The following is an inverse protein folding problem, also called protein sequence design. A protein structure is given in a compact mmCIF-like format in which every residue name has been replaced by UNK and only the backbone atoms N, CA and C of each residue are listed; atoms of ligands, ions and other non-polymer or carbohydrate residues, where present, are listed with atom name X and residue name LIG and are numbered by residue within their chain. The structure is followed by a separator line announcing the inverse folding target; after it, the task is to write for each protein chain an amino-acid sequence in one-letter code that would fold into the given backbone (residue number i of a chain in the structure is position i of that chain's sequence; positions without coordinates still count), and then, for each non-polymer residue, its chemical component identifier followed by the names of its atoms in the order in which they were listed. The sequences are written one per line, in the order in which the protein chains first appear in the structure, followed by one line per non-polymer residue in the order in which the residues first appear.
data_IF_783367100833
#
_entry.id   IF_783367100833
#
_cell.length_a   1.000
_cell.length_b   1.000
_cell.length_c   1.000
_cell.angle_alpha   90.00
_cell.angle_beta   90.00
_cell.angle_gamma   90.00
#
_symmetry.space_group_name_H-M   'P 1'
#
loop_
_entity.id
_entity.type
_entity.pdbx_description
1 polymer ?
#
# COMPACT_ATOMS: atom_id res chain seq x y z
N UNK A 1 -1.07 12.16 -15.59
CA UNK A 1 -1.37 10.80 -14.66
C UNK A 1 -0.01 10.23 -15.39
N UNK A 2 0.95 9.65 -14.74
CA UNK A 2 2.05 9.19 -15.08
C UNK A 2 1.56 7.48 -15.40
N UNK A 3 1.87 7.17 -16.58
CA UNK A 3 1.66 5.26 -16.31
C UNK A 3 3.19 4.53 -16.53
N UNK A 4 3.31 3.69 -16.36
CA UNK A 4 4.60 3.20 -16.60
C UNK A 4 4.41 2.23 -17.98
N UNK A 5 4.92 2.66 -19.12
CA UNK A 5 4.56 2.17 -20.33
C UNK A 5 5.28 0.34 -20.09
N UNK A 6 4.36 -0.71 -20.05
CA UNK A 6 5.09 -2.29 -20.54
C UNK A 6 3.87 -2.90 -19.52
N UNK A 7 2.99 -2.70 -18.62
CA UNK A 7 1.87 -3.57 -18.26
C UNK A 7 0.76 -3.23 -19.30
N UNK A 8 0.31 -3.95 -19.80
CA UNK A 8 -0.87 -3.75 -20.86
C UNK A 8 -2.08 -3.26 -20.62
N UNK A 9 -2.33 -3.22 -18.39
CA UNK A 9 -3.50 -2.72 -18.67
C UNK A 9 -3.40 -1.30 -18.03
N UNK A 10 -2.31 -0.79 -17.76
CA UNK A 10 -2.14 0.75 -17.63
C UNK A 10 -2.29 1.73 -18.87
N UNK A 11 -1.59 1.55 -19.97
CA UNK A 11 -1.88 1.30 -21.54
C UNK A 11 -2.90 1.60 -21.81
N UNK A 12 -3.58 0.42 -21.56
CA UNK A 12 -5.38 0.48 -22.24
C UNK A 12 -5.93 1.61 -21.13
N UNK A 13 -5.81 1.41 -20.18
CA UNK A 13 -7.20 2.50 -18.96
C UNK A 13 -6.20 4.06 -19.54
N UNK A 14 -4.73 4.11 -19.86
CA UNK A 14 -4.58 5.56 -20.16
C UNK A 14 -4.88 5.38 -21.84
N UNK A 15 -5.15 4.98 -22.00
CA UNK A 15 -5.30 5.60 -23.75
C UNK A 15 -7.12 5.62 -24.27
N UNK A 16 -7.56 4.84 -23.08
CA UNK A 16 -9.37 5.15 -22.80
C UNK A 16 -9.53 6.48 -22.78
N UNK A 17 -8.72 7.26 -21.45
CA UNK A 17 -8.99 8.22 -20.61
C UNK A 17 -8.19 9.33 -21.48
N UNK A 18 -6.83 9.59 -22.39
CA UNK A 18 -6.60 10.59 -22.51
C UNK A 18 -6.92 11.20 -24.26
N UNK A 19 -7.96 10.62 -24.61
CA UNK A 19 -8.75 11.38 -26.01
C UNK A 19 -9.44 12.68 -24.72
N UNK A 20 -9.21 12.92 -23.85
CA UNK A 20 -9.79 13.93 -22.69
C UNK A 20 -8.25 14.86 -22.75
N UNK A 21 -8.37 15.93 -23.79
CA UNK A 21 -7.49 17.15 -23.23
C UNK A 21 -8.30 17.41 -22.66
N UNK A 22 -8.17 17.41 -21.28
CA UNK A 22 -8.42 18.35 -19.80
C UNK A 22 -7.52 19.76 -19.78
N UNK A 23 -7.71 20.70 -20.93
CA UNK A 23 -7.15 21.87 -19.65
C UNK A 23 -6.72 22.19 -18.43
N UNK A 24 -5.32 22.13 -17.79
CA UNK A 24 -5.17 22.05 -16.66
C UNK A 24 -6.05 23.32 -15.58
N UNK A 25 -6.50 24.44 -16.20
CA UNK A 25 -7.67 25.17 -15.53
C UNK A 25 -8.96 24.41 -15.06
N UNK A 26 -9.43 23.19 -16.18
CA UNK A 26 -10.28 22.17 -15.31
C UNK A 26 -10.16 20.92 -14.35
N UNK A 27 -8.86 21.02 -14.51
CA UNK A 27 -8.31 20.08 -13.07
C UNK A 27 -8.91 20.85 -11.61
N UNK A 28 -9.03 20.10 -10.92
CA UNK A 28 -9.83 20.08 -9.74
C UNK A 28 -8.89 20.56 -8.51
N UNK A 29 -7.84 21.20 -8.99
CA UNK A 29 -6.03 21.32 -8.03
C UNK A 29 -5.62 22.67 -8.43
N UNK A 30 -4.87 23.71 -7.15
CA UNK A 30 -4.39 24.64 -7.27
C UNK A 30 -3.95 25.15 -5.69
N UNK A 31 -2.82 25.79 -6.26
CA UNK A 31 -1.87 26.61 -5.17
C UNK A 31 -2.65 27.72 -5.18
N UNK A 32 -2.98 28.67 -3.63
CA UNK A 32 -2.68 29.88 -3.48
C UNK A 32 -1.42 30.32 -2.79
N UNK A 33 -0.58 30.59 -3.07
CA UNK A 33 0.67 30.83 -2.40
C UNK A 33 1.06 31.88 -1.08
N UNK A 34 0.03 32.63 -1.38
CA UNK A 34 0.06 33.86 -0.54
C UNK A 34 -0.50 33.01 1.00
N UNK A 35 -1.25 31.86 0.43
CA UNK A 35 -1.58 31.33 2.14
C UNK A 35 -0.93 30.47 2.30
N UNK A 36 -0.33 29.78 1.63
CA UNK A 36 0.95 28.41 1.68
C UNK A 36 -0.42 27.18 1.45
N UNK A 37 -1.52 27.30 0.63
CA UNK A 37 -2.30 26.79 0.52
C UNK A 37 -2.73 25.69 -0.84
N UNK A 38 -2.98 24.40 -0.78
CA UNK A 38 -3.27 23.54 -2.07
C UNK A 38 -4.92 23.41 -1.82
N UNK A 39 -5.69 24.01 -2.85
CA UNK A 39 -6.67 23.91 -2.78
C UNK A 39 -6.97 22.63 -3.86
N UNK A 40 -8.14 21.79 -3.19
CA UNK A 40 -8.70 20.63 -4.36
C UNK A 40 -10.11 20.99 -4.28
N UNK A 41 -10.70 20.43 -5.14
CA UNK A 41 -12.28 20.65 -5.72
C UNK A 41 -12.87 19.43 -6.16
N UNK A 42 -13.55 18.77 -5.42
CA UNK A 42 -14.21 17.52 -5.69
C UNK A 42 -15.28 17.73 -6.52
N UNK A 43 -15.90 16.95 -7.70
CA UNK A 43 -17.19 16.65 -7.63
C UNK A 43 -18.21 16.36 -6.17
N UNK A 44 -19.20 17.06 -6.38
CA UNK A 44 -20.46 16.73 -5.42
C UNK A 44 -21.09 15.38 -5.02
N UNK A 45 -20.44 15.01 -5.98
CA UNK A 45 -20.71 13.12 -5.82
C UNK A 45 -19.29 12.44 -4.98
N UNK A 46 -18.30 12.99 -4.85
CA UNK A 46 -17.20 12.28 -4.15
C UNK A 46 -16.16 13.39 -2.93
N UNK A 47 -17.73 14.22 -2.58
CA UNK A 47 -17.51 15.52 -1.38
C UNK A 47 -17.12 14.49 0.05
N UNK A 48 -16.14 14.80 0.54
CA UNK A 48 -15.84 14.26 2.17
C UNK A 48 -16.72 15.14 3.06
N UNK A 49 -17.24 16.06 2.86
CA UNK A 49 -18.31 16.77 3.23
C UNK A 49 -19.61 16.20 3.84
N UNK A 50 -19.72 15.69 5.03
CA UNK A 50 -21.31 15.50 5.88
C UNK A 50 -22.28 16.38 5.57
N UNK A 51 -23.27 16.14 5.82
CA UNK A 51 -24.45 16.76 5.48
C UNK A 51 -24.26 17.81 6.55
N UNK A 52 -24.05 17.87 8.16
CA UNK A 52 -23.76 19.00 9.08
C UNK A 52 -22.56 19.76 8.31
N UNK A 53 -21.35 19.68 7.56
CA UNK A 53 -20.71 20.36 7.18
C UNK A 53 -19.27 19.89 7.97
N UNK A 54 -19.01 18.95 8.45
CA UNK A 54 -17.97 18.16 9.20
C UNK A 54 -17.21 17.57 7.50
N UNK A 55 -16.11 17.26 7.68
CA UNK A 55 -15.39 16.46 7.19
C UNK A 55 -15.11 14.70 7.79
N UNK A 56 -15.31 14.02 6.40
CA UNK A 56 -15.73 12.30 6.82
C UNK A 56 -14.34 12.39 7.23
N UNK A 57 -14.05 11.09 8.00
CA UNK A 57 -13.16 10.60 8.32
C UNK A 57 -11.89 10.27 7.19
N UNK A 58 -12.25 9.28 6.08
CA UNK A 58 -11.67 9.60 5.12
C UNK A 58 -10.90 10.84 4.40
N UNK A 59 -11.48 11.41 4.93
CA UNK A 59 -10.83 13.14 3.97
C UNK A 59 -8.96 12.57 4.21
N UNK A 60 -8.55 12.62 5.59
CA UNK A 60 -7.73 12.82 5.82
C UNK A 60 -6.50 11.55 5.15
N UNK A 61 -7.29 10.33 5.43
CA UNK A 61 -6.63 9.48 4.68
C UNK A 61 -6.83 9.25 3.38
N UNK A 62 -7.35 9.87 2.62
CA UNK A 62 -6.97 10.16 1.13
C UNK A 62 -6.27 11.24 0.46
N UNK A 63 -6.40 12.08 1.70
CA UNK A 63 -5.45 13.25 1.21
C UNK A 63 -3.64 13.14 1.52
N UNK A 64 -3.96 12.13 2.84
CA UNK A 64 -2.25 11.46 3.20
C UNK A 64 -1.52 11.02 2.26
N UNK A 65 -2.03 10.40 1.14
CA UNK A 65 -1.25 9.46 -0.11
C UNK A 65 -1.20 9.74 -1.21
N UNK A 66 -1.69 11.60 -1.27
CA UNK A 66 -1.09 12.52 -2.68
C UNK A 66 0.57 12.32 -2.50
N UNK A 67 1.39 11.96 -3.66
CA UNK A 67 2.32 11.82 -3.72
C UNK A 67 3.20 13.52 -3.87
N UNK A 68 3.98 13.99 -3.04
CA UNK A 68 4.69 15.00 -2.56
C UNK A 68 6.06 14.65 -3.82
N UNK A 69 6.45 15.60 -4.24
CA UNK A 69 7.59 15.36 -5.16
C UNK A 69 8.48 16.52 -4.82
N UNK A 70 10.03 16.46 -4.68
CA UNK A 70 10.23 17.43 -5.04
C UNK A 70 10.67 18.25 -6.46
N UNK A 71 10.61 19.18 -6.85
CA UNK A 71 9.67 19.78 -8.14
C UNK A 71 11.24 19.57 -8.65
N UNK A 72 12.12 20.16 -8.96
CA UNK A 72 13.67 20.21 -9.49
C UNK A 72 14.12 19.05 -9.76
N UNK A 73 13.86 18.16 -9.26
CA UNK A 73 14.10 16.86 -9.16
C UNK A 73 13.61 15.97 -9.78
N UNK A 74 12.23 15.94 -9.45
CA UNK A 74 11.39 15.13 -10.48
C UNK A 74 11.31 15.70 -11.95
N UNK A 75 11.41 17.19 -12.30
CA UNK A 75 11.57 17.63 -13.07
C UNK A 75 13.02 17.11 -14.08
N UNK A 76 14.18 16.97 -13.17
CA UNK A 76 15.10 16.32 -14.13
C UNK A 76 15.31 15.04 -14.01
N UNK A 77 14.34 14.57 -13.67
CA UNK A 77 14.19 12.96 -13.59
C UNK A 77 13.08 12.19 -14.68
N UNK A 78 12.62 13.03 -15.37
CA UNK A 78 11.52 12.76 -16.70
C UNK A 78 12.28 12.60 -17.63
N UNK A 79 11.99 11.30 -18.14
CA UNK A 79 12.64 10.81 -19.48
C UNK A 79 11.19 10.98 -20.89
N UNK A 80 11.64 11.53 -22.04
CA UNK A 80 10.82 11.47 -22.77
C UNK A 80 10.91 10.24 -23.70
N UNK A 81 9.73 10.50 -23.99
CA UNK A 81 9.24 9.04 -24.81
C UNK A 81 9.92 9.14 -26.38
N UNK A 82 10.19 7.46 -26.34
CA UNK A 82 10.52 7.23 -27.40
C UNK A 82 10.12 7.38 -28.58
N UNK A 83 10.65 7.32 -29.74
CA UNK A 83 9.92 7.57 -30.93
C UNK A 83 9.21 6.81 -31.40
N UNK A 84 7.78 7.59 -31.58
CA UNK A 84 6.40 6.90 -31.88
C UNK A 84 5.62 6.55 -30.68
N UNK A 85 5.95 7.23 -29.23
CA UNK A 85 5.37 6.54 -28.11
C UNK A 85 5.08 8.44 -27.79
N UNK A 86 4.40 8.55 -26.89
CA UNK A 86 3.97 9.98 -26.42
C UNK A 86 3.54 10.12 -24.97
N UNK A 87 4.24 8.87 -24.09
CA UNK A 87 3.79 8.83 -22.66
C UNK A 87 5.47 8.93 -21.95
N UNK A 88 5.83 10.57 -21.26
CA UNK A 88 6.63 10.82 -21.06
C UNK A 88 6.85 9.34 -19.64
N UNK A 89 7.82 9.09 -18.85
CA UNK A 89 8.53 8.53 -18.05
C UNK A 89 9.00 8.90 -16.99
N UNK A 90 9.68 8.26 -15.97
CA UNK A 90 10.42 9.51 -14.97
C UNK A 90 11.38 7.88 -13.95
N UNK A 91 12.73 7.87 -14.19
CA UNK A 91 13.36 7.70 -12.99
C UNK A 91 13.25 8.08 -11.49
N UNK A 92 12.08 9.11 -11.49
CA UNK A 92 12.37 9.75 -9.88
C UNK A 92 12.42 8.38 -8.94
N UNK A 93 12.77 8.72 -7.40
CA UNK A 93 13.09 7.55 -6.71
C UNK A 93 13.24 6.09 -6.74
N UNK A 94 14.41 5.95 -8.20
CA UNK A 94 14.70 4.74 -8.85
C UNK A 94 16.19 4.21 -7.98
N UNK A 95 17.28 5.32 -7.55
CA UNK A 95 18.39 5.50 -7.52
C UNK A 95 18.59 6.78 -6.47
N UNK A 96 19.83 6.11 -5.61
CA UNK A 96 20.35 7.63 -4.61
C UNK A 96 20.08 9.08 -5.27
N UNK A 97 20.47 9.01 -6.36
CA UNK A 97 20.48 10.84 -7.00
C UNK A 97 19.36 10.98 -7.34
N UNK A 98 18.37 10.07 -7.63
CA UNK A 98 17.24 10.52 -8.05
C UNK A 98 15.96 10.51 -6.84
N UNK A 99 16.19 10.19 -5.77
CA UNK A 99 15.37 10.11 -4.35
C UNK A 99 15.46 11.26 -3.42
N UNK A 100 14.34 11.91 -2.69
CA UNK A 100 14.05 12.42 -2.13
C UNK A 100 13.52 12.55 -1.02
N UNK A 101 13.28 12.80 0.03
CA UNK A 101 13.37 12.77 1.69
C UNK A 101 12.57 13.60 2.57
N UNK A 102 11.56 13.72 2.37
CA UNK A 102 10.74 14.88 3.54
C UNK A 102 10.64 14.01 4.66
N UNK A 103 10.88 13.01 5.01
CA UNK A 103 10.90 12.40 7.03
C UNK A 103 11.85 12.22 7.60
N UNK A 104 12.41 11.62 8.99
CA UNK A 104 12.92 11.61 9.69
C UNK A 104 14.18 11.28 9.23
N UNK A 105 13.95 10.12 8.15
CA UNK A 105 15.55 9.74 7.56
C UNK A 105 15.73 9.45 5.73
N UNK A 106 16.35 9.46 5.59
CA UNK A 106 17.28 9.43 3.69
C UNK A 106 17.74 8.54 3.54
N UNK A 107 17.65 8.08 2.09
CA UNK A 107 18.53 6.82 1.50
C UNK A 107 19.79 7.43 1.56
N UNK A 108 20.67 6.72 1.89
CA UNK A 108 22.24 6.57 1.93
C UNK A 108 22.91 5.65 1.14
N UNK A 109 22.55 4.46 1.09
CA UNK A 109 23.05 3.47 0.22
C UNK A 109 22.07 2.60 -0.03
N UNK A 110 22.09 2.52 -1.57
CA UNK A 110 20.91 2.07 -2.47
C UNK A 110 21.78 0.79 -4.07
N UNK A 111 21.31 -0.73 -3.41
CA UNK A 111 21.89 -1.45 -4.26
C UNK A 111 20.65 -2.23 -4.68
N UNK A 112 19.57 -2.46 -5.87
CA UNK A 112 18.86 -2.81 -6.25
C UNK A 112 19.24 -3.91 -6.02
N UNK A 113 18.01 -4.91 -5.43
CA UNK A 113 17.84 -6.70 -5.22
C UNK A 113 18.92 -6.74 -4.34
N UNK A 114 19.57 -6.27 -3.46
CA UNK A 114 20.51 -6.66 -2.16
C UNK A 114 20.27 -6.06 -0.84
N UNK A 115 20.64 -4.52 -0.98
CA UNK A 115 20.42 -3.88 0.32
C UNK A 115 19.73 -2.23 0.13
N UNK A 116 19.64 -1.71 1.12
CA UNK A 116 19.52 0.05 0.78
C UNK A 116 19.73 -0.05 2.48
N UNK A 117 20.31 1.50 2.95
CA UNK A 117 20.50 1.88 4.46
C UNK A 117 19.53 3.48 4.02
N UNK A 118 19.45 3.89 5.36
CA UNK A 118 18.49 4.52 5.78
C UNK A 118 19.37 5.93 7.03
N UNK A 119 19.64 6.79 6.98
CA UNK A 119 20.43 7.48 8.26
C UNK A 119 19.32 8.67 8.42
N UNK A 120 19.74 9.42 9.34
CA UNK A 120 19.03 10.76 9.63
C UNK A 120 18.89 11.60 8.60
N UNK A 121 17.77 12.07 8.58
CA UNK A 121 18.03 13.57 7.52
C UNK A 121 17.58 14.41 8.63
N UNK A 122 19.11 15.17 8.70
CA UNK A 122 19.20 16.49 9.64
C UNK A 122 18.52 17.94 9.20
N UNK A 123 17.62 17.46 8.03
CA UNK A 123 16.84 18.65 7.53
C UNK A 123 15.75 18.30 7.53
N UNK A 124 15.18 17.04 8.47
CA UNK A 124 13.51 17.12 8.88
C UNK A 124 13.10 18.36 9.30
N UNK A 125 12.03 18.60 9.12
CA UNK A 125 11.32 19.83 10.18
C UNK A 125 10.59 19.54 11.03
N UNK A 126 10.73 18.23 11.75
CA UNK A 126 10.09 17.35 12.46
C UNK A 126 10.44 17.21 13.51
N UNK A 127 12.08 17.50 13.52
CA UNK A 127 12.92 17.69 15.23
C UNK A 127 12.79 18.33 16.21
N UNK A 128 12.36 19.61 15.70
CA UNK A 128 11.82 20.82 16.23
C UNK A 128 10.54 21.02 17.08
N UNK A 129 9.64 19.71 16.91
CA UNK A 129 8.22 19.25 16.85
C UNK A 129 7.72 18.23 18.29
N UNK A 130 6.90 19.43 19.54
CA UNK A 130 7.14 18.69 20.60
C UNK A 130 6.28 17.27 20.33
N UNK A 131 5.49 17.15 19.05
CA UNK A 131 5.06 15.90 19.18
C UNK A 131 5.86 14.44 18.82
N UNK A 132 6.97 14.88 18.13
CA UNK A 132 8.01 13.89 17.82
C UNK A 132 8.73 13.22 18.83
N UNK A 133 8.78 14.51 20.39
CA UNK A 133 10.20 14.21 21.34
C UNK A 133 10.34 13.05 21.31
N UNK A 134 11.35 12.62 21.48
CA UNK A 134 11.78 11.38 21.81
C UNK A 134 11.28 9.89 20.55
N UNK A 135 11.01 10.56 19.50
CA UNK A 135 10.83 9.49 18.31
C UNK A 135 11.78 9.57 17.67
N UNK A 136 12.22 8.23 16.71
CA UNK A 136 12.98 8.35 15.76
C UNK A 136 14.59 8.38 16.10
N UNK A 137 14.60 7.84 17.32
CA UNK A 137 16.26 7.84 17.96
C UNK A 137 17.47 6.89 17.44
N UNK A 138 16.93 6.34 16.23
CA UNK A 138 17.45 5.00 15.84
C UNK A 138 18.51 6.18 14.46
N UNK A 139 19.95 5.91 14.56
CA UNK A 139 20.66 6.70 14.03
C UNK A 139 21.18 6.63 12.44
N UNK A 140 20.89 4.97 12.13
CA UNK A 140 20.89 4.23 10.81
C UNK A 140 19.80 2.90 10.73
N UNK A 141 19.01 2.86 9.68
CA UNK A 141 18.18 1.46 9.30
C UNK A 141 18.78 0.83 8.41
N UNK A 142 19.48 0.04 8.60
CA UNK A 142 20.09 -1.25 7.58
C UNK A 142 18.86 -2.34 6.73
N UNK A 143 18.58 -2.34 5.82
CA UNK A 143 17.88 -3.18 4.97
C UNK A 143 18.56 -3.99 4.21
N UNK A 144 18.29 -5.88 4.25
CA UNK A 144 19.25 -6.06 3.33
C UNK A 144 18.04 -7.33 3.00
N UNK A 145 17.71 -7.84 1.59
CA UNK A 145 17.17 -8.55 1.26
C UNK A 145 17.90 -9.86 1.36
N UNK A 146 16.85 -10.84 1.64
CA UNK A 146 17.41 -12.20 2.71
C UNK A 146 15.67 -12.95 1.73
N UNK A 147 16.68 -14.12 1.15
CA UNK A 147 15.37 -14.27 0.49
C UNK A 147 14.50 -15.82 1.22
N UNK A 148 15.62 -16.68 1.68
CA UNK A 148 15.23 -17.89 2.40
C UNK A 148 14.86 -17.14 3.93
N UNK A 149 13.68 -17.74 4.49
CA UNK A 149 13.71 -17.38 5.92
C UNK A 149 14.17 -18.08 6.50
N UNK A 150 14.66 -19.63 6.64
CA UNK A 150 15.67 -19.89 7.64
C UNK A 150 16.91 -19.18 7.97
N UNK A 151 17.08 -18.75 6.63
CA UNK A 151 18.57 -17.79 6.68
C UNK A 151 18.38 -16.47 7.96
N UNK A 152 17.36 -15.77 7.43
CA UNK A 152 16.75 -14.73 7.94
C UNK A 152 16.47 -15.06 9.71
N UNK A 153 16.15 -16.34 9.99
CA UNK A 153 15.43 -16.37 10.90
C UNK A 153 16.35 -17.07 11.71
N UNK A 154 17.64 -17.40 11.06
CA UNK A 154 18.77 -18.00 12.00
C UNK A 154 19.97 -16.68 11.98
N UNK A 155 19.90 -15.60 11.27
CA UNK A 155 20.20 -14.21 11.63
C UNK A 155 19.55 -13.28 12.67
N UNK A 156 18.40 -13.20 13.02
CA UNK A 156 18.01 -13.05 14.31
C UNK A 156 18.30 -13.52 15.37
N UNK A 157 17.90 -14.90 15.18
CA UNK A 157 18.67 -15.59 16.43
C UNK A 157 20.09 -15.59 17.07
N UNK A 158 20.92 -15.48 15.97
CA UNK A 158 22.32 -15.08 16.32
C UNK A 158 22.50 -13.72 16.59
N UNK A 159 21.45 -12.64 16.69
CA UNK A 159 21.77 -11.46 16.79
C UNK A 159 22.52 -10.73 15.53
N UNK A 160 22.42 -10.95 14.29
CA UNK A 160 22.67 -10.31 12.84
C UNK A 160 21.42 -9.44 12.59
N UNK A 161 20.41 -9.43 13.05
CA UNK A 161 19.41 -8.65 12.59
C UNK A 161 18.06 -8.73 13.87
N UNK A 162 17.72 -7.23 13.92
CA UNK A 162 16.97 -6.63 15.16
C UNK A 162 15.53 -7.05 15.50
N UNK A 163 15.21 -7.67 14.18
CA UNK A 163 13.67 -7.88 13.96
C UNK A 163 13.55 -8.93 12.67
N UNK A 164 12.71 -9.93 13.09
CA UNK A 164 12.29 -11.02 11.88
C UNK A 164 10.81 -11.20 12.31
N UNK A 165 9.97 -11.72 11.17
CA UNK A 165 8.59 -11.95 11.40
C UNK A 165 8.37 -13.15 11.42
N UNK A 166 7.37 -13.73 12.40
CA UNK A 166 7.05 -14.70 12.51
C UNK A 166 6.69 -15.97 11.41
N UNK A 167 7.00 -17.12 10.80
CA UNK A 167 6.11 -17.86 9.77
C UNK A 167 5.41 -18.90 10.65
N UNK A 168 4.48 -19.33 9.62
CA UNK A 168 3.57 -20.19 10.30
C UNK A 168 4.01 -21.58 11.29
N UNK A 169 5.08 -22.28 10.65
CA UNK A 169 5.96 -23.29 11.30
C UNK A 169 6.67 -23.10 12.80
N UNK A 170 6.47 -21.58 13.17
CA UNK A 170 7.87 -21.37 14.11
C UNK A 170 6.40 -20.24 15.03
N UNK A 171 5.89 -19.92 14.46
CA UNK A 171 4.61 -19.19 15.65
C UNK A 171 4.04 -19.75 16.76
N UNK A 172 3.71 -21.10 16.71
CA UNK A 172 3.22 -21.99 18.26
C UNK A 172 4.37 -21.84 19.10
N UNK A 173 6.07 -21.60 18.75
CA UNK A 173 6.83 -22.08 19.81
C UNK A 173 6.99 -20.94 20.59
N UNK A 174 6.88 -19.14 19.94
CA UNK A 174 7.26 -18.31 20.00
C UNK A 174 6.11 -17.27 20.62
N UNK A 175 4.92 -17.68 20.51
CA UNK A 175 3.62 -16.99 20.43
C UNK A 175 3.88 -16.43 22.27
N UNK A 176 4.05 -17.20 22.84
CA UNK A 176 4.37 -16.36 24.71
C UNK A 176 5.46 -15.97 25.11
N UNK A 177 6.24 -15.68 24.01
CA UNK A 177 7.43 -14.80 23.94
C UNK A 177 8.14 -13.72 24.34
N UNK A 178 8.00 -13.22 25.62
CA UNK A 178 8.10 -11.69 25.66
C UNK A 178 9.03 -10.83 24.21
N UNK A 179 9.21 -11.65 23.72
CA UNK A 179 9.76 -10.47 22.62
C UNK A 179 9.05 -10.31 21.35
N UNK A 180 7.74 -11.37 21.27
CA UNK A 180 6.85 -10.72 20.33
C UNK A 180 5.63 -9.93 20.23
N UNK A 181 5.29 -9.67 19.85
CA UNK A 181 4.17 -8.16 19.95
C UNK A 181 3.63 -8.70 18.44
N UNK A 182 1.85 -8.11 18.21
CA UNK A 182 1.11 -8.40 17.75
C UNK A 182 0.85 -6.88 17.15
N UNK A 183 0.94 -6.81 15.75
CA UNK A 183 0.06 -5.20 15.26
C UNK A 183 -1.21 -5.20 15.38
N UNK A 184 -1.72 -3.89 15.35
CA UNK A 184 -3.51 -3.58 15.90
C UNK A 184 -3.81 -4.71 14.07
N UNK A 185 -4.88 -4.95 14.84
CA UNK A 185 -5.80 -5.27 13.75
C UNK A 185 -5.79 -4.90 12.43
N UNK A 186 -5.81 -5.20 11.09
CA UNK A 186 -5.63 -5.31 10.13
C UNK A 186 -6.96 -4.65 9.83
N UNK A 187 -7.52 -3.53 9.04
CA UNK A 187 -8.88 -3.34 8.70
C UNK A 187 -9.09 -3.93 6.90
N UNK A 188 -8.17 -5.05 6.76
CA UNK A 188 -8.37 -6.25 5.63
C UNK A 188 -9.48 -7.19 5.98
N UNK A 189 -9.96 -7.78 5.34
CA UNK A 189 -11.23 -9.05 5.50
C UNK A 189 -10.22 -10.31 4.16
N UNK A 190 -9.64 -10.82 4.53
CA UNK A 190 -9.10 -12.15 3.36
C UNK A 190 -10.26 -12.66 3.26
N UNK A 191 -10.86 -13.04 1.76
CA UNK A 191 -11.67 -13.64 1.63
C UNK A 191 -11.38 -14.16 0.14
N UNK A 192 -12.40 -14.98 0.19
CA UNK A 192 -12.49 -16.31 -1.55
C UNK A 192 -13.66 -15.90 -2.21
N UNK A 193 -13.49 -14.98 -3.14
CA UNK A 193 -14.89 -14.13 -4.37
C UNK A 193 -14.83 -15.24 -5.48
N UNK A 194 -16.43 -15.60 -5.06
CA UNK A 194 -16.64 -17.08 -5.91
C UNK A 194 -17.14 -15.89 -7.49
N UNK A 195 -17.05 -16.42 -8.32
CA UNK A 195 -17.35 -15.97 -9.54
C UNK A 195 -18.68 -16.58 -9.87
N UNK A 196 -20.09 -15.83 -10.61
CA UNK A 196 -21.47 -16.13 -10.17
C UNK A 196 -22.08 -16.25 -11.57
N UNK A 197 -21.42 -14.92 -12.33
CA UNK A 197 -21.98 -14.87 -13.87
C UNK A 197 -22.33 -16.01 -14.33
N UNK A 198 -22.96 -16.43 -15.22
CA UNK A 198 -23.05 -17.77 -15.85
C UNK A 198 -22.30 -18.06 -17.13
N UNK A 199 -22.69 -16.26 -17.80
CA UNK A 199 -22.37 -16.42 -19.34
C UNK A 199 -20.73 -16.19 -19.17
N UNK A 200 -20.34 -15.54 -18.14
CA UNK A 200 -18.70 -15.80 -18.18
C UNK A 200 -17.94 -17.03 -18.02
N UNK A 201 -18.82 -17.72 -16.77
CA UNK A 201 -18.39 -19.04 -16.50
C UNK A 201 -18.54 -20.07 -17.50
N UNK A 202 -19.77 -19.69 -18.86
CA UNK A 202 -19.35 -20.46 -19.68
C UNK A 202 -18.75 -20.67 -20.62
N UNK A 203 -17.66 -19.52 -20.84
CA UNK A 203 -16.79 -19.09 -21.68
C UNK A 203 -15.46 -19.54 -21.09
N UNK A 204 -15.61 -20.42 -19.68
CA UNK A 204 -14.18 -20.96 -19.25
C UNK A 204 -14.02 -22.71 -19.37
N UNK A 205 -12.92 -23.04 -19.97
CA UNK A 205 -13.02 -24.63 -20.20
C UNK A 205 -13.43 -25.63 -19.24
N UNK A 206 -12.89 -25.16 -18.06
CA UNK A 206 -12.83 -25.72 -17.06
C UNK A 206 -14.26 -25.72 -16.10
N UNK A 207 -15.34 -25.05 -16.39
CA UNK A 207 -16.73 -25.00 -16.00
C UNK A 207 -17.94 -25.50 -16.16
N UNK A 208 -18.31 -26.00 -15.34
CA UNK A 208 -19.65 -26.89 -15.49
C UNK A 208 -21.09 -26.05 -14.73
N UNK A 209 -20.63 -24.59 -14.41
CA UNK A 209 -21.61 -23.53 -14.10
C UNK A 209 -21.70 -23.98 -12.43
N UNK A 210 -21.52 -24.40 -11.98
CA UNK A 210 -21.91 -24.97 -10.56
C UNK A 210 -21.65 -23.56 -9.49
N UNK A 211 -20.61 -22.79 -10.08
CA UNK A 211 -20.78 -21.81 -8.81
C UNK A 211 -21.84 -20.44 -8.93
N UNK A 212 -22.41 -20.50 -10.38
CA UNK A 212 -23.68 -19.65 -10.70
C UNK A 212 -24.98 -20.32 -9.33
N UNK A 213 -24.93 -21.32 -9.03
CA UNK A 213 -25.71 -22.32 -7.84
C UNK A 213 -25.64 -21.82 -6.98
N UNK A 214 -26.56 -20.74 -6.68
CA UNK A 214 -26.60 -19.97 -4.97
C UNK A 214 -26.10 -20.98 -3.71
N UNK A 215 -27.15 -22.25 -3.86
CA UNK A 215 -27.38 -23.03 -3.14
C UNK A 215 -25.64 -23.75 -2.77
N UNK A 216 -25.26 -23.74 -4.01
CA UNK A 216 -23.73 -24.36 -4.11
C UNK A 216 -22.72 -23.63 -3.58
N UNK A 217 -23.03 -22.07 -3.86
CA UNK A 217 -22.26 -21.26 -2.69
C UNK A 217 -22.18 -20.90 -1.60
N UNK A 218 -23.62 -21.49 -0.86
CA UNK A 218 -23.74 -20.76 0.35
C UNK A 218 -23.42 -22.46 0.93
N UNK A 219 -23.59 -24.11 0.55
CA UNK A 219 -23.02 -24.75 0.99
C UNK A 219 -21.87 -24.87 1.29
N UNK A 220 -20.74 -24.55 0.37
CA UNK A 220 -19.51 -24.26 0.14
C UNK A 220 -19.05 -23.27 1.27
N UNK A 221 -19.88 -22.23 1.19
CA UNK A 221 -19.50 -21.13 3.06
C UNK A 221 -19.77 -21.44 4.16
N UNK A 222 -20.34 -22.62 3.97
CA UNK A 222 -20.83 -23.74 5.41
C UNK A 222 -19.99 -24.66 5.40
N UNK A 223 -19.46 -25.36 4.76
CA UNK A 223 -18.43 -26.13 4.83
C UNK A 223 -16.75 -25.86 5.02
N UNK A 224 -16.77 -24.74 5.04
CA UNK A 224 -15.66 -23.98 5.08
C UNK A 224 -14.87 -24.28 6.82
N UNK A 225 -14.24 -24.53 7.20
CA UNK A 225 -13.96 -24.43 8.99
C UNK A 225 -13.03 -22.85 8.69
N UNK A 226 -14.00 -21.89 9.17
CA UNK A 226 -13.06 -20.71 9.09
C UNK A 226 -11.77 -20.91 10.29
N UNK A 227 -12.13 -21.42 11.21
CA UNK A 227 -11.11 -21.38 12.56
C UNK A 227 -10.37 -22.27 12.13
N UNK A 228 -10.13 -23.47 11.49
CA UNK A 228 -9.09 -24.23 10.95
C UNK A 228 -8.34 -23.45 10.82
N UNK A 229 -9.04 -22.88 9.34
CA UNK A 229 -7.78 -22.15 8.43
C UNK A 229 -7.29 -20.83 9.26
N UNK A 230 -7.86 -20.27 9.75
CA UNK A 230 -7.12 -19.57 11.22
C UNK A 230 -6.27 -19.64 11.77
N UNK A 231 -6.30 -21.08 12.63
CA UNK A 231 -5.64 -21.66 13.44
C UNK A 231 -4.07 -22.07 12.97
N UNK A 232 -4.53 -22.96 11.57
CA UNK A 232 -3.34 -23.72 11.02
C UNK A 232 -2.30 -23.12 9.99
N UNK A 233 -2.91 -21.41 9.49
CA UNK A 233 -2.61 -21.11 8.60
C UNK A 233 -2.16 -19.43 9.20
N UNK A 234 -2.80 -18.39 9.80
CA UNK A 234 -2.62 -17.29 10.37
C UNK A 234 -2.94 -17.40 12.17
N UNK A 235 -2.21 -18.06 12.43
CA UNK A 235 -1.94 -18.37 13.96
C UNK A 235 -1.61 -16.93 14.84
N UNK A 236 -2.85 -16.71 15.32
CA UNK A 236 -2.70 -15.06 16.59
C UNK A 236 -2.16 -13.47 15.76
N UNK A 237 -2.49 -13.88 14.60
CA UNK A 237 -2.63 -12.55 13.38
C UNK A 237 -4.15 -12.61 12.95
N UNK A 238 -4.82 -13.58 12.60
CA UNK A 238 -6.27 -13.29 12.43
C UNK A 238 -7.44 -13.72 13.12
N UNK A 239 -8.33 -13.70 12.77
CA UNK A 239 -9.99 -14.08 13.14
C UNK A 239 -10.81 -14.44 12.31
N UNK A 240 -11.62 -15.60 12.45
CA UNK A 240 -12.49 -15.90 11.57
C UNK A 240 -13.83 -15.44 11.61
N UNK A 241 -13.88 -14.77 10.61
CA UNK A 241 -14.75 -13.64 9.97
C UNK A 241 -15.82 -14.60 9.04
N UNK A 242 -17.47 -14.19 8.78
CA UNK A 242 -18.52 -14.38 8.11
C UNK A 242 -18.95 -12.87 6.79
N UNK A 243 -18.82 -11.98 7.38
CA UNK A 243 -18.57 -11.01 6.71
C UNK A 243 -17.80 -10.32 5.63
N UNK A 244 -17.83 -9.38 4.71
CA UNK A 244 -17.12 -8.62 4.31
C UNK A 244 -16.53 -8.04 4.94
N UNK A 245 -16.72 -6.93 5.68
CA UNK A 245 -16.43 -6.06 6.26
C UNK A 245 -15.82 -6.74 7.91
N UNK A 246 -14.64 -6.39 8.48
CA UNK A 246 -13.38 -6.53 9.23
C UNK A 246 -14.27 -5.89 10.58
N UNK A 247 -14.13 -6.66 11.56
CA UNK A 247 -14.83 -5.91 12.67
C UNK A 247 -14.22 -4.26 13.46
N UNK A 248 -13.17 -3.99 12.54
CA UNK A 248 -12.70 -2.83 12.96
C UNK A 248 -13.49 -1.82 12.41
N UNK A 249 -14.66 -1.91 11.21
CA UNK A 249 -15.33 -0.97 11.28
C UNK A 249 -17.10 -1.00 11.89
N UNK A 250 -16.97 -1.70 12.64
CA UNK A 250 -17.92 -2.12 13.95
C UNK A 250 -18.30 -1.19 15.22
N UNK A 251 -17.23 -0.45 14.98
CA UNK A 251 -16.32 0.64 16.01
C UNK A 251 -16.87 2.01 15.52
N UNK A 252 -18.38 2.60 15.89
CA UNK A 252 -17.56 3.90 16.19
C UNK A 252 -18.20 4.60 17.33
#
# INVERSE_FOLDING_TARGET
AYLEPGTGYEAAVFVENTNRNVAWEDVGIYAIPEENAIVLCLDKAYSFLKEDGSLSVWAPYYFSSLPVVKKDLYEASKIAPADGATLWTSNYNSSLETTASWGPYKLAEFEAGSHYKLVKNENWYGWNMEQYKNQYNITAINCRKVEEFSTKWMGFLNGSYDDASLQTENVAEYLDSKYVYFTSTSTGTFGMQLFSDLSVLKESENNNGILAIQEFRHAFNLGLNRSDIVEKIWPGSSVPCFGLLNVAYYYD
#
